data_IF_707949278223
#
_entry.id   IF_707949278223
#
_cell.length_a   1.000
_cell.length_b   1.000
_cell.length_c   1.000
_cell.angle_alpha   90.00
_cell.angle_beta   90.00
_cell.angle_gamma   90.00
#
_symmetry.space_group_name_H-M   'P 1'
#
loop_
_entity.id
_entity.type
_entity.pdbx_description
1 polymer ?
#
# COMPACT_ATOMS: atom_id res chain seq x y z
N UNK A 1 15.47 -6.43 -15.75
CA UNK A 1 14.45 -6.46 -14.83
C UNK A 1 14.54 -5.63 -13.35
N UNK A 2 13.55 -4.87 -13.01
CA UNK A 2 13.51 -3.95 -12.44
C UNK A 2 13.72 -4.53 -10.97
N UNK A 3 14.64 -3.88 -9.98
CA UNK A 3 14.81 -4.44 -8.51
C UNK A 3 13.43 -4.10 -7.93
N UNK A 4 13.10 -5.31 -6.98
CA UNK A 4 12.07 -5.24 -5.81
C UNK A 4 12.49 -3.89 -4.84
N UNK A 5 10.84 -2.96 -5.07
CA UNK A 5 11.27 -1.93 -4.03
C UNK A 5 10.43 -2.10 -3.20
N UNK A 6 11.13 -1.41 -1.64
CA UNK A 6 10.56 -1.42 -0.34
C UNK A 6 9.60 0.01 -0.13
N UNK A 7 8.53 0.01 -0.12
CA UNK A 7 8.29 1.45 0.78
C UNK A 7 7.81 1.89 1.88
N UNK A 8 7.83 2.47 2.85
CA UNK A 8 7.75 2.74 4.23
C UNK A 8 7.39 3.73 4.33
N UNK A 9 5.94 3.80 4.69
CA UNK A 9 5.05 4.94 4.67
C UNK A 9 4.31 5.21 6.35
N UNK A 10 5.32 6.17 7.23
CA UNK A 10 5.16 6.01 8.40
C UNK A 10 4.48 8.12 8.74
N UNK A 11 4.20 7.63 10.46
CA UNK A 11 3.65 8.99 10.78
C UNK A 11 2.78 8.48 11.53
N UNK A 12 2.01 9.67 12.79
CA UNK A 12 1.32 9.37 14.04
C UNK A 12 0.25 8.88 13.40
N UNK A 13 -0.61 8.77 14.43
CA UNK A 13 -2.07 8.09 14.41
C UNK A 13 -3.00 9.64 13.75
N UNK A 14 -4.36 9.08 12.81
CA UNK A 14 -4.47 10.15 12.64
C UNK A 14 -3.66 11.02 11.63
N UNK A 15 -2.54 11.36 11.03
CA UNK A 15 -1.94 11.57 9.89
C UNK A 15 -2.04 11.13 8.57
N UNK A 16 -3.11 10.95 7.89
CA UNK A 16 -3.34 10.16 6.72
C UNK A 16 -2.71 9.35 5.90
N UNK A 17 -1.32 8.13 6.93
CA UNK A 17 -0.78 7.58 6.20
C UNK A 17 -1.87 6.67 5.55
N UNK A 18 -2.99 6.05 5.71
CA UNK A 18 -3.63 5.14 5.03
C UNK A 18 -4.55 5.51 3.45
N UNK A 19 -4.83 6.77 3.61
CA UNK A 19 -5.16 7.80 2.74
C UNK A 19 -4.26 8.19 1.78
N UNK A 20 -3.31 8.40 1.92
CA UNK A 20 -1.77 8.44 1.28
C UNK A 20 -1.27 7.13 0.29
N UNK A 21 -1.34 6.22 0.95
CA UNK A 21 -1.09 5.10 0.91
C UNK A 21 -2.03 4.91 -0.67
N UNK A 22 -3.03 4.65 -0.30
CA UNK A 22 -3.88 4.39 -1.62
C UNK A 22 -4.11 5.38 -2.72
N UNK A 23 -3.61 6.89 -2.63
CA UNK A 23 -3.66 7.29 -3.61
C UNK A 23 -2.46 7.80 -4.03
N UNK A 24 -1.41 7.29 -3.66
CA UNK A 24 0.63 7.51 -4.23
C UNK A 24 0.63 6.36 -4.44
N UNK A 25 0.41 5.10 -4.00
CA UNK A 25 0.65 3.56 -4.60
C UNK A 25 0.35 3.56 -6.14
N UNK A 26 -0.95 3.91 -6.58
CA UNK A 26 -1.12 3.65 -8.31
C UNK A 26 -1.36 4.77 -9.01
N UNK A 27 -0.97 5.65 -8.34
CA UNK A 27 -0.24 6.85 -9.52
C UNK A 27 1.24 7.43 -9.51
N UNK A 28 2.04 7.46 -8.35
CA UNK A 28 3.05 8.12 -8.13
C UNK A 28 3.91 6.61 -8.01
N UNK A 29 3.92 5.51 -7.12
CA UNK A 29 4.65 4.64 -7.22
C UNK A 29 4.71 3.62 -8.35
N UNK A 30 3.80 3.77 -8.98
CA UNK A 30 3.97 3.12 -10.27
C UNK A 30 3.13 0.95 -9.88
N UNK A 31 2.39 1.19 -8.63
CA UNK A 31 2.02 -0.18 -8.60
C UNK A 31 0.46 0.03 -8.44
N UNK A 32 0.00 -0.20 -9.54
CA UNK A 32 -1.34 -0.03 -9.76
C UNK A 32 -2.01 -1.24 -9.15
N UNK A 33 -1.33 -2.41 -8.89
CA UNK A 33 -1.59 -3.66 -7.93
C UNK A 33 -1.15 -3.65 -6.42
N UNK A 34 -2.03 -3.36 -5.72
CA UNK A 34 -1.97 -3.40 -4.33
C UNK A 34 -2.62 -4.33 -3.28
N UNK A 35 -2.06 -5.08 -2.78
CA UNK A 35 -2.41 -6.17 -1.79
C UNK A 35 -2.40 -5.66 -0.62
N UNK A 36 -3.23 -5.23 0.41
CA UNK A 36 -3.13 -5.03 1.56
C UNK A 36 -3.45 -6.48 2.91
N UNK A 37 -2.48 -6.53 3.07
CA UNK A 37 -2.17 -7.87 4.54
C UNK A 37 -3.53 -8.32 5.03
N UNK A 38 -4.34 -7.03 5.73
CA UNK A 38 -5.35 -7.10 6.66
C UNK A 38 -6.36 -7.75 5.83
N UNK A 39 -6.37 -7.29 4.10
CA UNK A 39 -7.55 -8.24 3.51
C UNK A 39 -7.17 -10.10 3.15
N UNK A 40 -6.05 -10.04 2.83
CA UNK A 40 -5.37 -11.21 2.72
C UNK A 40 -6.15 -11.96 4.41
N UNK A 41 -5.60 -11.57 5.49
CA UNK A 41 -5.69 -12.64 6.89
C UNK A 41 -7.48 -12.12 6.99
N UNK A 42 -8.30 -11.17 5.99
CA UNK A 42 -9.49 -11.48 6.65
C UNK A 42 -10.32 -12.33 5.65
N UNK A 43 -9.61 -13.30 4.98
CA UNK A 43 -10.38 -14.49 3.96
C UNK A 43 -10.67 -14.02 2.65
N UNK A 44 -10.19 -12.96 2.36
CA UNK A 44 -10.85 -12.14 0.68
C UNK A 44 -9.91 -12.89 -0.36
N UNK A 45 -9.41 -14.10 -0.22
CA UNK A 45 -8.71 -14.68 -0.99
C UNK A 45 -9.54 -15.95 -1.27
N UNK A 46 -10.49 -15.80 -2.07
CA UNK A 46 -11.16 -17.66 -2.53
C UNK A 46 -11.85 -17.26 -3.92
#
# INVERSE_FOLDING_TARGET
>A
MSLPRILIIAGPNGAGKTTFAREFLPTDADCPTFINADLVAAGFIR
#
